data_IF_850540078843
#
_entry.id   IF_850540078843
#
_cell.length_a   1.000
_cell.length_b   1.000
_cell.length_c   1.000
_cell.angle_alpha   90.00
_cell.angle_beta   90.00
_cell.angle_gamma   90.00
#
_symmetry.space_group_name_H-M   'P 1'
#
loop_
_entity.id
_entity.type
_entity.pdbx_description
1 polymer ?
#
# COMPACT_ATOMS: atom_id res chain seq x y z
N UNK A 1 -4.16 49.25 -27.66
CA UNK A 1 -2.52 49.41 -26.67
C UNK A 1 -2.91 49.81 -25.10
N UNK A 2 -2.38 48.33 -25.07
CA UNK A 2 -2.20 48.32 -23.20
C UNK A 2 -1.07 47.67 -23.02
N UNK A 3 -0.10 48.56 -22.45
CA UNK A 3 1.06 48.05 -22.33
C UNK A 3 1.32 46.65 -21.04
N UNK A 4 2.13 45.68 -20.95
CA UNK A 4 2.77 44.92 -20.33
C UNK A 4 3.56 45.33 -19.35
N UNK A 5 4.13 44.99 -18.15
CA UNK A 5 4.92 45.32 -17.34
C UNK A 5 5.91 44.27 -16.94
N UNK A 6 7.25 44.23 -16.80
CA UNK A 6 8.27 43.67 -17.02
C UNK A 6 8.79 42.33 -15.75
N UNK A 7 9.03 41.29 -16.04
CA UNK A 7 9.85 40.15 -15.81
C UNK A 7 10.96 40.71 -14.83
N UNK A 8 11.24 40.17 -13.49
CA UNK A 8 12.49 40.56 -12.74
C UNK A 8 13.07 39.23 -12.49
N UNK A 9 14.32 39.22 -12.84
CA UNK A 9 15.64 38.11 -13.14
C UNK A 9 16.13 37.92 -11.44
N UNK A 10 16.08 36.91 -10.75
CA UNK A 10 17.77 36.44 -10.27
C UNK A 10 17.99 37.87 -9.22
N UNK A 11 18.77 36.59 -8.18
CA UNK A 11 19.25 36.39 -7.11
C UNK A 11 19.71 35.21 -6.43
N UNK A 12 20.90 35.34 -6.85
CA UNK A 12 21.72 33.97 -6.14
C UNK A 12 22.67 34.62 -5.12
N UNK A 13 22.80 34.61 -3.62
CA UNK A 13 23.64 34.87 -3.21
C UNK A 13 24.31 33.69 -1.92
N UNK A 14 25.57 33.16 -2.66
CA UNK A 14 26.05 32.71 -1.53
C UNK A 14 26.41 33.29 -0.21
N UNK A 15 26.48 32.71 0.71
CA UNK A 15 26.66 33.10 2.45
C UNK A 15 27.34 32.26 3.33
N UNK A 16 28.77 31.55 3.34
CA UNK A 16 28.98 30.38 4.14
C UNK A 16 30.05 31.46 5.25
N UNK A 17 29.45 30.65 6.64
CA UNK A 17 30.35 30.50 8.03
C UNK A 17 30.10 31.58 8.79
N UNK A 18 29.13 31.41 10.05
CA UNK A 18 30.31 31.34 11.04
C UNK A 18 29.26 30.68 12.08
N UNK A 19 30.18 30.47 13.22
CA UNK A 19 29.90 29.26 14.59
C UNK A 19 29.06 30.08 15.41
N UNK A 20 28.77 29.19 16.85
CA UNK A 20 28.44 29.89 17.84
C UNK A 20 27.30 29.14 18.10
N UNK A 21 26.63 27.80 19.54
CA UNK A 21 27.49 27.46 20.54
C UNK A 21 26.67 26.86 21.35
N UNK A 22 27.12 25.23 21.53
CA UNK A 22 26.72 24.73 22.91
C UNK A 22 25.54 24.99 24.09
N UNK A 23 24.52 24.74 24.01
CA UNK A 23 23.74 24.90 25.45
C UNK A 23 22.84 23.48 25.41
N UNK A 24 23.47 22.57 26.35
CA UNK A 24 22.58 21.59 26.92
C UNK A 24 21.86 21.74 27.96
N UNK A 25 19.84 21.60 27.57
CA UNK A 25 19.16 21.56 28.56
C UNK A 25 18.25 19.88 28.08
N UNK A 26 18.46 19.13 29.28
CA UNK A 26 17.55 18.12 28.73
C UNK A 26 16.03 17.82 29.26
N UNK A 27 15.47 16.98 28.79
CA UNK A 27 13.74 16.80 28.71
C UNK A 27 13.12 16.12 27.61
N UNK A 28 13.86 14.62 27.99
CA UNK A 28 13.06 13.72 27.31
C UNK A 28 12.22 12.62 28.21
N UNK A 29 11.04 12.48 28.59
CA UNK A 29 10.32 11.63 28.94
C UNK A 29 9.05 11.21 27.59
N UNK A 30 9.74 10.59 26.44
CA UNK A 30 9.14 10.25 24.98
C UNK A 30 8.53 8.82 26.44
N UNK A 31 6.96 8.12 26.86
CA UNK A 31 6.57 7.24 26.28
C UNK A 31 6.99 6.44 25.55
N UNK A 32 7.92 5.40 25.39
CA UNK A 32 7.99 4.48 24.04
C UNK A 32 7.45 2.85 24.83
N UNK A 33 6.07 3.26 23.81
CA UNK A 33 5.44 1.48 23.97
C UNK A 33 6.36 0.78 22.99
N UNK A 34 6.13 -0.35 23.74
CA UNK A 34 6.88 -1.21 22.80
C UNK A 34 5.53 -1.86 21.47
N UNK A 35 6.79 -0.94 20.61
CA UNK A 35 5.75 -1.61 19.10
C UNK A 35 6.49 -2.95 18.81
N UNK A 36 5.76 -3.92 19.02
CA UNK A 36 6.36 -4.89 18.72
C UNK A 36 6.71 -5.18 17.40
N UNK A 37 7.88 -5.05 17.10
CA UNK A 37 8.68 -5.15 15.71
C UNK A 37 8.60 -6.44 15.57
N UNK A 38 7.85 -7.14 15.45
CA UNK A 38 8.08 -8.65 13.95
C UNK A 38 9.24 -7.89 13.26
N UNK A 39 10.02 -8.24 13.56
CA UNK A 39 11.24 -8.19 12.75
C UNK A 39 11.34 -8.99 11.16
N UNK A 40 12.13 -8.81 10.57
CA UNK A 40 11.41 -9.78 8.51
C UNK A 40 11.63 -11.30 9.29
N UNK A 41 10.90 -11.70 8.76
CA UNK A 41 10.49 -13.23 8.98
C UNK A 41 11.77 -13.65 8.30
N UNK A 42 12.78 -13.99 8.49
CA UNK A 42 14.39 -14.74 7.82
C UNK A 42 13.63 -16.34 8.51
N UNK A 43 12.70 -16.87 8.10
CA UNK A 43 12.27 -18.21 7.67
C UNK A 43 11.45 -19.14 7.09
N UNK A 44 11.11 -19.99 7.05
CA UNK A 44 10.00 -20.60 6.36
C UNK A 44 8.70 -20.08 6.07
N UNK A 45 7.74 -19.51 4.91
CA UNK A 45 6.93 -18.95 4.75
C UNK A 45 6.21 -19.01 6.10
N UNK A 46 5.02 -18.35 6.45
CA UNK A 46 4.10 -18.67 7.49
C UNK A 46 2.90 -19.55 6.72
N UNK A 47 2.57 -20.64 7.48
CA UNK A 47 1.65 -21.56 6.90
C UNK A 47 0.20 -20.76 5.83
N UNK A 48 -0.07 -19.45 6.31
CA UNK A 48 -0.89 -18.73 5.08
C UNK A 48 -0.23 -18.04 4.67
N UNK A 49 0.92 -17.65 4.11
CA UNK A 49 1.31 -16.93 3.18
C UNK A 49 0.88 -17.39 1.58
N UNK A 50 0.28 -18.78 1.12
CA UNK A 50 -0.44 -18.74 -0.20
C UNK A 50 -1.87 -18.27 -0.08
N UNK A 51 -2.67 -18.32 1.21
CA UNK A 51 -3.88 -17.33 0.94
C UNK A 51 -3.98 -15.70 1.01
N UNK A 52 -2.54 -15.86 1.82
CA UNK A 52 -1.97 -14.00 1.65
C UNK A 52 -1.75 -13.60 0.07
N UNK A 53 -0.99 -14.15 -0.74
CA UNK A 53 -0.23 -13.98 -1.57
C UNK A 53 -1.90 -14.05 -2.82
N UNK A 54 -2.73 -14.84 -2.49
CA UNK A 54 -4.06 -15.04 -3.34
C UNK A 54 -4.86 -13.74 -2.39
N UNK A 55 -4.67 -13.18 -1.34
CA UNK A 55 -5.71 -12.22 -0.82
C UNK A 55 -4.96 -10.92 -1.83
N UNK A 56 -3.57 -10.74 -1.40
CA UNK A 56 -3.34 -9.34 -2.34
C UNK A 56 -3.21 -9.74 -4.13
N UNK A 57 -3.18 -10.80 -4.47
CA UNK A 57 -3.78 -11.09 -5.97
C UNK A 57 -5.13 -10.55 -6.00
N UNK A 58 -6.41 -10.59 -5.19
CA UNK A 58 -7.35 -10.14 -5.07
C UNK A 58 -7.76 -8.79 -5.00
N UNK A 59 -7.05 -8.18 -4.07
CA UNK A 59 -6.87 -6.34 -4.18
C UNK A 59 -6.07 -6.26 -5.14
N UNK A 60 -5.35 -6.59 -5.96
CA UNK A 60 -5.00 -6.28 -7.62
C UNK A 60 -6.63 -6.03 -8.13
N UNK A 61 -7.28 -7.13 -8.47
CA UNK A 61 -8.03 -7.25 -9.26
C UNK A 61 -9.12 -6.17 -8.88
N UNK A 62 -9.97 -6.06 -7.37
CA UNK A 62 -10.61 -5.23 -6.82
C UNK A 62 -10.25 -3.75 -7.58
N UNK A 63 -8.49 -3.58 -7.32
CA UNK A 63 -8.32 -2.17 -7.43
C UNK A 63 -8.41 -1.42 -8.78
N UNK A 64 -8.61 -2.81 -9.77
CA UNK A 64 -9.05 -2.78 -11.42
C UNK A 64 -10.40 -2.66 -11.55
N UNK A 65 -10.83 -3.81 -11.25
CA UNK A 65 -12.60 -3.76 -11.90
C UNK A 65 -13.64 -2.68 -10.85
N UNK A 66 -13.38 -2.79 -9.59
CA UNK A 66 -14.07 -1.31 -9.03
C UNK A 66 -14.36 -0.65 -9.98
N UNK A 67 -13.35 0.56 -9.89
CA UNK A 67 -14.17 1.76 -10.82
C UNK A 67 -14.05 1.21 -12.48
N UNK A 68 -13.68 0.52 -12.93
CA UNK A 68 -14.57 -0.14 -14.31
C UNK A 68 -15.87 -0.44 -14.05
N UNK A 69 -16.30 -0.74 -13.22
CA UNK A 69 -17.65 -1.08 -12.65
C UNK A 69 -18.38 0.12 -12.18
N UNK A 70 -17.72 1.43 -11.85
CA UNK A 70 -18.44 2.60 -11.48
C UNK A 70 -18.43 3.04 -10.03
N UNK A 71 -17.70 2.03 -9.27
CA UNK A 71 -17.29 2.53 -8.00
C UNK A 71 -16.59 2.92 -7.58
N UNK A 72 -16.54 4.66 -7.90
CA UNK A 72 -15.29 5.57 -7.89
C UNK A 72 -14.78 5.93 -6.30
N UNK A 73 -15.96 5.80 -5.42
CA UNK A 73 -15.64 5.93 -4.27
C UNK A 73 -14.22 5.55 -3.41
N UNK A 74 -14.47 4.23 -4.12
CA UNK A 74 -13.39 3.41 -3.57
C UNK A 74 -11.72 3.70 -3.64
N UNK A 75 -11.84 4.57 -4.93
CA UNK A 75 -10.20 5.18 -5.92
C UNK A 75 -9.15 4.20 -4.84
N UNK A 76 -8.80 4.63 -4.08
CA UNK A 76 -7.56 4.15 -3.04
C UNK A 76 -7.54 3.27 -2.50
N UNK A 77 -8.80 2.67 -1.92
CA UNK A 77 -9.32 1.68 -0.97
C UNK A 77 -7.96 0.12 -0.98
N UNK A 78 -8.56 -0.02 -2.55
CA UNK A 78 -7.93 -1.74 -2.16
C UNK A 78 -6.46 -1.39 -2.24
N UNK A 79 -5.53 -0.10 -2.89
CA UNK A 79 -3.95 -0.07 -2.74
C UNK A 79 -3.95 0.18 -1.07
N UNK A 80 -4.71 0.99 -0.60
CA UNK A 80 -4.59 1.04 1.13
C UNK A 80 -4.33 0.08 2.40
N UNK A 81 -5.76 -1.43 1.52
CA UNK A 81 -5.65 -2.25 2.29
C UNK A 81 -4.32 -3.14 1.99
N UNK A 82 -3.75 -2.81 0.45
CA UNK A 82 -2.75 -4.29 0.10
C UNK A 82 -0.90 -3.53 0.75
N UNK A 83 -1.62 -1.88 1.34
CA UNK A 83 -0.22 -1.56 1.67
C UNK A 83 -0.06 -2.17 3.54
N UNK A 84 -1.51 -1.57 4.00
CA UNK A 84 -1.91 -2.10 5.36
C UNK A 84 -1.57 -3.76 6.01
N UNK A 85 -1.50 -4.60 4.60
CA UNK A 85 -1.08 -6.14 4.76
C UNK A 85 0.58 -5.87 4.83
N UNK A 86 0.93 -5.35 3.54
CA UNK A 86 2.60 -4.80 3.88
C UNK A 86 2.97 -4.92 5.22
N UNK A 87 2.46 -3.77 5.43
CA UNK A 87 3.31 -3.29 6.97
C UNK A 87 2.90 -3.54 7.89
N UNK A 88 1.87 -4.42 8.35
CA UNK A 88 1.07 -5.52 9.23
C UNK A 88 2.23 -7.20 9.02
N UNK A 89 2.71 -7.49 8.11
CA UNK A 89 3.24 -9.05 7.66
C UNK A 89 4.76 -8.41 8.16
N UNK A 90 5.78 -7.47 8.13
CA UNK A 90 6.62 -6.34 8.04
C UNK A 90 7.69 -7.83 7.02
N UNK A 91 7.50 -8.46 5.61
CA UNK A 91 8.40 -9.40 5.43
C UNK A 91 9.17 -9.02 4.92
N UNK A 92 10.36 -9.63 4.88
CA UNK A 92 11.41 -9.53 3.87
C UNK A 92 11.44 -8.96 2.36
N UNK A 93 12.64 -7.98 1.81
CA UNK A 93 12.30 -7.79 0.85
C UNK A 93 12.04 -8.49 -0.43
N UNK A 94 12.99 -9.81 -0.55
CA UNK A 94 12.16 -10.74 -1.27
C UNK A 94 10.82 -11.13 -1.02
N UNK A 95 10.09 -11.40 0.12
CA UNK A 95 8.37 -11.83 0.19
C UNK A 95 7.91 -10.98 -0.43
N UNK A 96 8.27 -9.75 0.11
CA UNK A 96 7.74 -8.63 -0.20
C UNK A 96 7.36 -8.49 -1.74
N UNK A 97 7.99 -8.62 -2.14
CA UNK A 97 8.53 -8.62 -3.87
C UNK A 97 7.75 -9.31 -4.43
N UNK A 98 7.30 -10.45 -3.81
CA UNK A 98 5.83 -11.78 -4.20
C UNK A 98 4.53 -11.24 -3.60
N UNK A 99 4.64 -10.40 -2.65
CA UNK A 99 3.03 -10.11 -2.64
C UNK A 99 2.78 -8.99 -3.40
N UNK A 100 3.80 -7.69 -3.57
CA UNK A 100 3.46 -6.96 -5.02
C UNK A 100 2.76 -7.37 -6.22
N UNK A 101 4.18 -8.74 -6.45
CA UNK A 101 3.91 -9.04 -8.02
C UNK A 101 2.57 -10.03 -7.80
N UNK A 102 1.88 -10.47 -6.71
CA UNK A 102 0.53 -10.97 -6.70
C UNK A 102 -0.43 -10.17 -7.14
N UNK A 103 -0.41 -8.96 -6.46
CA UNK A 103 -0.82 -7.75 -7.01
C UNK A 103 -1.36 -6.76 -8.35
N UNK A 104 -0.33 -7.46 -8.65
CA UNK A 104 0.46 -6.45 -10.14
C UNK A 104 -0.65 -7.32 -10.66
N UNK A 105 -0.23 -8.66 -10.65
CA UNK A 105 -1.06 -10.18 -11.29
C UNK A 105 -2.49 -9.98 -11.62
N UNK A 106 -2.86 -9.83 -10.55
CA UNK A 106 -4.67 -9.60 -10.63
C UNK A 106 -4.94 -8.36 -11.25
N UNK A 107 -4.25 -7.37 -11.20
CA UNK A 107 -5.15 -6.14 -11.69
C UNK A 107 -4.42 -6.17 -13.21
N UNK A 108 -3.31 -6.74 -13.35
CA UNK A 108 -3.16 -6.53 -14.88
C UNK A 108 -4.42 -7.83 -15.50
N UNK A 109 -4.28 -9.28 -15.04
CA UNK A 109 -5.14 -10.08 -15.82
C UNK A 109 -6.49 -9.56 -15.88
N UNK A 110 -6.71 -8.90 -14.94
CA UNK A 110 -8.70 -8.31 -15.10
C UNK A 110 -8.44 -7.10 -16.40
N UNK A 111 -6.99 -6.41 -16.53
CA UNK A 111 -7.12 -5.47 -17.43
C UNK A 111 -6.50 -5.77 -18.82
N UNK A 112 -6.33 -7.15 -18.71
CA UNK A 112 -5.89 -7.96 -20.02
C UNK A 112 -7.35 -7.99 -20.89
N UNK A 113 -8.27 -8.24 -20.03
CA UNK A 113 -9.54 -9.22 -20.91
C UNK A 113 -10.80 -7.88 -20.67
N UNK A 114 -10.97 -7.22 -19.88
CA UNK A 114 -12.17 -6.25 -20.00
C UNK A 114 -11.53 -4.56 -20.11
N UNK A 115 -12.26 -3.85 -20.85
CA UNK A 115 -11.93 -2.49 -21.24
C UNK A 115 -13.25 -1.63 -20.66
N UNK A 116 -14.44 -2.26 -20.81
CA UNK A 116 -15.58 -1.22 -19.82
C UNK A 116 -15.98 -2.13 -18.51
N UNK A 117 -16.84 -1.61 -18.14
CA UNK A 117 -17.96 -2.94 -17.18
C UNK A 117 -18.36 -4.04 -17.77
N UNK A 118 -18.74 -5.17 -18.17
CA UNK A 118 -19.50 -5.97 -18.46
C UNK A 118 -20.31 -6.78 -17.44
N UNK A 119 -21.47 -7.67 -17.56
CA UNK A 119 -22.22 -8.47 -16.55
C UNK A 119 -21.16 -9.19 -16.59
N UNK A 120 -20.22 -9.89 -17.02
CA UNK A 120 -19.03 -11.02 -16.84
C UNK A 120 -17.76 -10.21 -15.43
N UNK A 121 -18.03 -9.38 -15.24
CA UNK A 121 -17.33 -8.07 -14.76
C UNK A 121 -17.84 -7.71 -13.58
N UNK A 122 -18.75 -7.64 -13.62
CA UNK A 122 -19.42 -7.21 -12.30
C UNK A 122 -19.67 -9.00 -11.21
N UNK A 123 -19.90 -9.82 -11.93
CA UNK A 123 -19.59 -10.87 -11.51
C UNK A 123 -18.58 -11.59 -11.14
N UNK A 124 -17.31 -11.10 -11.60
CA UNK A 124 -15.99 -11.02 -11.09
C UNK A 124 -15.97 -10.51 -10.25
N UNK A 125 -16.38 -8.67 -9.90
CA UNK A 125 -16.48 -8.39 -9.14
C UNK A 125 -16.81 -8.84 -7.66
N UNK A 126 -17.95 -9.32 -7.59
CA UNK A 126 -19.16 -9.87 -6.36
C UNK A 126 -18.30 -11.18 -6.00
N UNK A 127 -17.16 -12.26 -7.04
CA UNK A 127 -16.61 -13.13 -6.66
C UNK A 127 -15.13 -12.88 -6.09
N UNK A 128 -14.47 -11.78 -6.25
CA UNK A 128 -13.52 -11.39 -5.58
C UNK A 128 -13.89 -11.16 -4.11
N UNK A 129 -14.73 -9.99 -3.91
CA UNK A 129 -15.26 -9.43 -3.02
C UNK A 129 -15.43 -11.01 -1.94
N UNK A 130 -16.54 -11.64 -1.80
CA UNK A 130 -16.84 -13.18 -1.23
C UNK A 130 -15.93 -13.73 -1.14
N UNK A 131 -14.75 -14.06 -1.97
CA UNK A 131 -13.48 -14.70 -1.79
C UNK A 131 -12.48 -14.20 -0.92
N UNK A 132 -12.29 -12.70 -1.32
CA UNK A 132 -11.31 -12.10 -0.18
C UNK A 132 -11.67 -11.51 1.38
N UNK A 133 -12.93 -11.63 1.26
CA UNK A 133 -13.83 -11.58 2.59
C UNK A 133 -13.40 -12.85 3.15
N UNK A 134 -13.77 -13.89 2.35
CA UNK A 134 -13.57 -15.34 3.28
C UNK A 134 -11.83 -15.59 3.49
N UNK A 135 -10.92 -15.36 3.19
CA UNK A 135 -9.47 -15.58 3.03
C UNK A 135 -9.27 -14.31 3.78
N UNK A 136 -9.27 -13.40 4.25
CA UNK A 136 -9.14 -12.68 4.84
C UNK A 136 -9.41 -12.95 6.53
N UNK A 137 -10.83 -13.38 7.43
CA UNK A 137 -10.96 -14.04 8.18
C UNK A 137 -10.75 -15.11 8.22
N UNK A 138 -10.68 -16.28 7.33
CA UNK A 138 -9.92 -17.46 7.66
C UNK A 138 -8.44 -17.30 8.44
N UNK A 139 -7.45 -16.21 7.70
CA UNK A 139 -6.11 -16.25 8.25
C UNK A 139 -6.12 -15.52 9.35
N UNK A 140 -7.15 -15.00 10.12
CA UNK A 140 -7.48 -14.10 11.21
C UNK A 140 -7.87 -15.03 12.52
N UNK A 141 -8.82 -15.74 11.65
CA UNK A 141 -9.54 -17.10 12.76
C UNK A 141 -8.46 -18.18 12.74
N UNK A 142 -7.82 -18.30 11.97
CA UNK A 142 -6.55 -19.60 12.47
C UNK A 142 -4.62 -19.42 12.63
N UNK A 143 -4.88 -17.85 12.58
CA UNK A 143 -3.07 -17.76 12.68
C UNK A 143 -3.22 -16.34 13.38
N UNK A 144 -4.34 -15.93 13.86
CA UNK A 144 -4.33 -14.05 14.55
C UNK A 144 -4.19 -14.53 15.92
N UNK A 145 -4.18 -15.41 16.61
CA UNK A 145 -3.88 -15.59 18.03
C UNK A 145 -2.41 -15.50 18.65
N UNK A 146 -1.89 -15.56 17.86
CA UNK A 146 -0.50 -15.65 18.38
C UNK A 146 0.51 -14.23 18.66
#
# INVERSE_FOLDING_TARGET
MTASPPRRRSGRGNGKVMRILVLLTAGALALSSPAFAAGPTEGAPPPYDGDLMRLAEILGALHYLRPLCGVTSEGQRWRTEMQALIDTEQPSDARRAKIISSFNRGYSSYAEVYRACTPAARVAVERQLDEGSRLAHDIVVRYGGN
#
